data_IF_770396065691
#
_entry.id   IF_770396065691
#
_cell.length_a   1.000
_cell.length_b   1.000
_cell.length_c   1.000
_cell.angle_alpha   90.00
_cell.angle_beta   90.00
_cell.angle_gamma   90.00
#
_symmetry.space_group_name_H-M   'P 1'
#
loop_
_entity.id
_entity.type
_entity.pdbx_description
1 polymer ?
#
# COMPACT_ATOMS: atom_id res chain seq x y z
N UNK A 1 -7.74 -14.21 1.90
CA UNK A 1 -6.09 -13.26 2.98
C UNK A 1 -6.39 -11.85 2.68
N UNK A 2 -6.54 -11.29 3.73
CA UNK A 2 -6.49 -10.08 2.95
C UNK A 2 -4.51 -9.38 3.22
N UNK A 3 -4.62 -8.93 1.83
CA UNK A 3 -3.55 -8.19 1.64
C UNK A 3 -2.97 -7.11 1.77
N UNK A 4 -2.15 -6.46 2.30
CA UNK A 4 -1.63 -4.86 2.42
C UNK A 4 -0.70 -4.33 1.39
N UNK A 5 -0.96 -3.83 0.58
CA UNK A 5 0.31 -2.59 -0.81
C UNK A 5 0.40 -1.76 0.28
N UNK A 6 1.43 -0.91 -0.01
CA UNK A 6 2.04 0.51 0.09
C UNK A 6 2.87 0.58 -1.08
N UNK A 7 2.52 1.72 -1.05
CA UNK A 7 3.66 2.83 -2.03
C UNK A 7 4.23 3.83 -1.56
N UNK A 8 5.04 4.12 -2.10
CA UNK A 8 5.95 5.73 -1.58
C UNK A 8 5.98 6.27 -2.83
N UNK A 9 5.88 7.64 -2.77
CA UNK A 9 5.66 8.55 -4.22
C UNK A 9 6.44 9.39 -4.27
N UNK A 10 7.26 10.11 -5.16
CA UNK A 10 8.33 10.75 -5.38
C UNK A 10 7.76 12.05 -6.96
N UNK A 11 8.00 13.11 -6.69
CA UNK A 11 7.75 13.32 -8.18
C UNK A 11 6.99 12.91 -9.27
N UNK A 12 6.26 12.11 -8.65
CA UNK A 12 5.16 11.02 -9.85
C UNK A 12 5.21 10.04 -10.38
N UNK A 13 6.86 9.69 -9.50
CA UNK A 13 7.54 8.14 -9.76
C UNK A 13 6.73 7.45 -8.74
N UNK A 14 7.07 6.18 -8.86
CA UNK A 14 6.72 5.18 -7.62
C UNK A 14 8.14 4.95 -7.65
N UNK A 15 8.79 4.67 -6.12
CA UNK A 15 10.54 5.28 -5.52
C UNK A 15 10.28 4.20 -4.72
N UNK A 16 9.33 3.25 -4.14
CA UNK A 16 9.08 1.74 -3.49
C UNK A 16 8.08 1.66 -2.89
N UNK A 17 7.51 0.55 -2.92
CA UNK A 17 6.53 -0.24 -2.11
C UNK A 17 6.60 -2.10 -1.84
N UNK A 18 5.77 -2.49 -1.46
CA UNK A 18 5.76 -3.53 -0.91
C UNK A 18 4.25 -4.41 -0.36
N UNK A 19 4.04 -5.88 -0.35
CA UNK A 19 3.12 -5.96 -0.05
C UNK A 19 3.51 -6.98 0.93
N UNK A 20 2.32 -7.27 1.86
CA UNK A 20 2.04 -7.51 3.42
C UNK A 20 0.99 -8.17 3.75
N UNK A 21 0.62 -9.28 4.60
CA UNK A 21 -0.37 -9.29 5.10
C UNK A 21 -0.14 -8.69 6.47
N UNK A 22 0.14 -8.06 7.20
CA UNK A 22 0.65 -7.40 8.39
C UNK A 22 0.36 -5.89 8.65
N UNK A 23 -0.40 -5.24 9.09
CA UNK A 23 -0.83 -3.92 8.47
C UNK A 23 0.54 -2.65 9.74
N UNK A 24 1.11 -3.49 10.57
CA UNK A 24 1.79 -2.93 11.47
C UNK A 24 3.44 -3.16 10.41
N UNK A 25 3.49 -4.11 9.89
CA UNK A 25 4.75 -4.11 8.86
C UNK A 25 4.55 -3.10 7.66
N UNK A 26 3.36 -3.09 6.93
CA UNK A 26 3.28 -2.31 5.84
C UNK A 26 3.41 -0.77 6.38
N UNK A 27 2.94 -0.28 7.35
CA UNK A 27 3.23 0.88 8.07
C UNK A 27 4.53 1.11 8.57
N UNK A 28 5.55 0.19 8.92
CA UNK A 28 6.74 0.69 9.05
C UNK A 28 7.95 0.43 8.43
N UNK A 29 7.18 -0.13 7.13
CA UNK A 29 8.20 -0.24 6.02
C UNK A 29 7.97 0.85 5.03
N UNK A 30 6.87 1.49 5.22
CA UNK A 30 6.55 2.75 3.83
C UNK A 30 7.03 3.91 5.49
N UNK A 31 7.39 3.87 6.32
CA UNK A 31 7.72 5.14 7.05
C UNK A 31 9.00 5.44 7.15
N UNK A 32 9.77 3.55 7.27
CA UNK A 32 11.22 3.81 6.51
C UNK A 32 11.42 4.42 5.21
N UNK A 33 10.88 3.93 4.18
CA UNK A 33 11.11 4.41 3.14
C UNK A 33 10.29 6.27 2.48
N UNK A 34 9.42 6.63 3.35
CA UNK A 34 9.47 7.86 3.60
C UNK A 34 9.79 8.74 4.21
N UNK A 35 11.31 8.41 5.22
CA UNK A 35 12.26 8.70 5.64
C UNK A 35 13.22 9.11 5.04
N UNK A 36 13.78 7.92 4.16
CA UNK A 36 14.54 7.83 3.38
C UNK A 36 14.82 8.76 2.22
N UNK A 37 13.32 8.86 1.43
CA UNK A 37 13.12 9.35 -0.19
C UNK A 37 12.80 10.65 0.62
N UNK A 38 12.09 11.03 1.46
CA UNK A 38 12.11 12.67 1.83
C UNK A 38 12.89 13.54 2.43
N UNK A 39 14.46 12.77 2.13
CA UNK A 39 15.37 13.91 2.30
C UNK A 39 15.67 14.62 1.13
N UNK A 40 15.11 14.20 -0.19
CA UNK A 40 15.70 14.23 -1.22
C UNK A 40 14.08 15.54 -2.20
N UNK A 41 12.89 15.22 -1.41
CA UNK A 41 11.53 16.62 -1.58
C UNK A 41 10.01 15.46 -1.36
N UNK A 42 9.47 16.16 -1.33
CA UNK A 42 7.71 15.87 -0.46
C UNK A 42 7.48 14.37 -1.14
N UNK A 43 6.65 13.28 -0.28
CA UNK A 43 6.51 12.27 -0.48
C UNK A 43 5.20 12.06 -0.35
N UNK A 44 4.68 10.88 -1.11
CA UNK A 44 3.36 10.80 -0.89
C UNK A 44 3.03 9.35 -0.20
N UNK A 45 2.55 8.99 0.20
CA UNK A 45 2.28 7.71 0.86
C UNK A 45 0.94 6.82 0.32
N UNK A 46 0.82 6.09 0.15
CA UNK A 46 -0.45 5.26 -0.19
C UNK A 46 -0.77 3.54 0.40
N UNK A 47 -1.81 3.21 0.33
CA UNK A 47 -2.07 2.11 1.15
C UNK A 47 -3.30 1.33 0.53
N UNK A 48 -3.55 0.44 0.31
CA UNK A 48 -4.25 -0.78 -0.66
C UNK A 48 -4.74 -1.99 0.23
N UNK A 49 -5.69 -1.96 0.49
CA UNK A 49 -5.88 -3.21 1.11
C UNK A 49 -6.62 -4.02 0.40
N UNK A 50 -6.37 -5.04 0.06
CA UNK A 50 -6.80 -6.23 -1.31
C UNK A 50 -7.28 -7.73 -0.22
N UNK A 51 -8.22 -7.72 -0.48
CA UNK A 51 -8.88 -9.13 -0.31
C UNK A 51 -9.46 -9.69 -1.26
N UNK A 52 -8.89 -11.16 -1.33
CA UNK A 52 -9.31 -12.20 -2.28
C UNK A 52 -11.02 -12.58 -1.83
N UNK A 53 -11.58 -12.06 -2.50
CA UNK A 53 -13.72 -12.28 -2.93
C UNK A 53 -13.77 -13.86 -3.95
N UNK A 54 -14.82 -14.41 -3.34
CA UNK A 54 -15.32 -15.36 -4.27
C UNK A 54 -16.21 -14.64 -5.39
N UNK A 55 -16.99 -15.31 -6.97
CA UNK A 55 -17.27 -14.42 -7.32
C UNK A 55 -19.36 -14.29 -6.95
N UNK A 56 -19.37 -14.87 -5.91
CA UNK A 56 -21.09 -14.90 -5.10
C UNK A 56 -20.34 -14.39 -4.28
N UNK A 57 -19.30 -13.52 -3.54
CA UNK A 57 -19.09 -12.64 -2.81
C UNK A 57 -18.76 -11.31 -3.68
N UNK A 58 -18.38 -10.97 -4.44
CA UNK A 58 -18.67 -10.09 -5.41
C UNK A 58 -19.97 -9.64 -5.86
N UNK A 59 -20.86 -10.63 -6.15
CA UNK A 59 -21.78 -9.80 -6.94
C UNK A 59 -23.11 -10.16 -5.78
N UNK A 60 -22.28 -9.70 -4.52
CA UNK A 60 -23.57 -9.35 -3.51
C UNK A 60 -23.40 -7.67 -3.17
N UNK A 61 -22.08 -7.18 -3.99
CA UNK A 61 -21.67 -5.67 -3.72
C UNK A 61 -21.82 -5.26 -5.31
N UNK A 62 -22.90 -5.48 -6.21
CA UNK A 62 -22.83 -5.40 -7.31
C UNK A 62 -24.76 -4.67 -7.02
N UNK A 63 -25.26 -5.34 -6.61
CA UNK A 63 -26.64 -4.63 -6.04
C UNK A 63 -26.40 -3.71 -5.13
#
# INVERSE_FOLDING_TARGET
MTEIEFEVWQNGAMEAGGITTNAKAALQEADHYALMYGQDGPVEVKFFVRQSATREELERFAD
#
